data_IF_538742089242
#
_entry.id   IF_538742089242
#
_cell.length_a   1.000
_cell.length_b   1.000
_cell.length_c   1.000
_cell.angle_alpha   90.00
_cell.angle_beta   90.00
_cell.angle_gamma   90.00
#
_symmetry.space_group_name_H-M   'P 1'
#
loop_
_entity.id
_entity.type
_entity.pdbx_description
1 polymer ?
#
# COMPACT_ATOMS: atom_id res chain seq x y z
N UNK A 1 -2.20 12.57 -5.52
CA UNK A 1 -2.75 11.06 -7.03
C UNK A 1 -4.10 11.77 -6.73
N UNK A 2 -4.92 12.26 -5.40
CA UNK A 2 -6.35 12.49 -5.52
C UNK A 2 -7.16 13.25 -6.48
N UNK A 3 -8.13 12.84 -7.62
CA UNK A 3 -8.44 13.09 -8.53
C UNK A 3 -9.15 15.09 -8.89
N UNK A 4 -8.71 15.91 -7.46
CA UNK A 4 -8.66 17.14 -7.25
C UNK A 4 -7.67 17.59 -7.69
N UNK A 5 -6.41 17.29 -7.39
CA UNK A 5 -5.21 17.80 -7.55
C UNK A 5 -4.60 17.90 -8.89
N UNK A 6 -4.92 19.38 -9.09
CA UNK A 6 -3.88 19.75 -10.48
C UNK A 6 -5.07 19.13 -11.60
N UNK A 7 -6.38 19.47 -11.45
CA UNK A 7 -7.42 19.12 -12.38
C UNK A 7 -7.37 20.34 -13.04
N UNK A 8 -7.54 19.62 -14.59
CA UNK A 8 -7.21 20.29 -15.74
C UNK A 8 -6.11 20.13 -16.65
N UNK A 9 -5.37 20.66 -17.82
CA UNK A 9 -4.51 20.28 -18.17
C UNK A 9 -3.01 19.82 -17.93
N UNK A 10 -3.08 20.75 -16.62
CA UNK A 10 -2.06 20.59 -15.25
C UNK A 10 -1.84 18.96 -14.81
N UNK A 11 -2.83 18.22 -14.81
CA UNK A 11 -3.13 17.07 -14.62
C UNK A 11 -1.91 15.99 -14.60
N UNK A 12 -2.11 15.53 -15.78
CA UNK A 12 -1.31 14.35 -16.84
C UNK A 12 0.02 14.78 -16.62
N UNK A 13 1.32 16.37 -16.77
CA UNK A 13 2.06 16.21 -16.03
C UNK A 13 2.51 16.16 -14.91
N UNK A 14 1.49 16.71 -13.96
CA UNK A 14 1.79 16.33 -12.39
C UNK A 14 1.18 14.80 -11.92
N UNK A 15 0.90 14.50 -12.56
CA UNK A 15 0.96 12.64 -12.55
C UNK A 15 1.71 12.02 -12.86
N UNK A 16 2.56 12.60 -13.73
CA UNK A 16 3.56 11.81 -14.67
C UNK A 16 4.80 11.47 -13.72
N UNK A 17 5.32 13.02 -12.89
CA UNK A 17 5.98 13.82 -12.01
C UNK A 17 6.09 12.44 -10.78
N UNK A 18 4.72 12.74 -10.26
CA UNK A 18 4.14 12.04 -8.86
C UNK A 18 4.77 10.27 -9.06
N UNK A 19 4.46 10.01 -10.36
CA UNK A 19 4.16 8.33 -10.51
C UNK A 19 5.95 8.50 -10.54
N UNK A 20 6.51 8.89 -11.22
CA UNK A 20 8.70 9.10 -11.13
C UNK A 20 8.90 9.07 -9.62
N UNK A 21 8.32 9.60 -8.84
CA UNK A 21 8.97 10.07 -7.70
C UNK A 21 8.00 8.84 -6.39
N UNK A 22 7.23 8.42 -7.07
CA UNK A 22 6.66 6.90 -6.11
C UNK A 22 6.98 5.95 -6.46
N UNK A 23 8.16 5.62 -7.95
CA UNK A 23 8.87 4.65 -8.00
C UNK A 23 9.77 4.24 -7.64
N UNK A 24 10.70 5.78 -7.18
CA UNK A 24 11.87 6.33 -6.35
C UNK A 24 11.78 5.99 -4.60
N UNK A 25 10.64 5.87 -4.79
CA UNK A 25 10.30 6.22 -2.93
C UNK A 25 10.39 4.97 -2.70
N UNK A 26 9.80 4.07 -3.43
CA UNK A 26 9.59 2.54 -3.49
C UNK A 26 11.05 1.27 -2.69
N UNK A 27 11.22 1.32 -1.74
CA UNK A 27 12.36 0.95 -0.84
C UNK A 27 12.01 1.52 0.36
N UNK A 28 13.50 1.55 1.04
CA UNK A 28 13.68 1.79 2.19
C UNK A 28 13.94 3.40 2.41
N UNK A 29 13.25 4.39 3.34
CA UNK A 29 12.30 5.28 3.64
C UNK A 29 13.62 6.27 3.31
N UNK A 30 13.68 7.45 2.45
CA UNK A 30 14.27 8.67 2.71
C UNK A 30 14.49 9.22 4.11
N UNK A 31 15.56 10.36 4.25
CA UNK A 31 15.27 11.15 5.28
C UNK A 31 14.00 11.73 5.42
N UNK A 32 13.44 11.97 6.53
CA UNK A 32 12.16 12.68 6.69
C UNK A 32 12.51 14.38 6.26
N UNK A 33 11.08 14.85 5.88
CA UNK A 33 10.76 16.38 5.30
C UNK A 33 11.45 15.69 3.55
N UNK A 34 11.17 17.51 3.13
CA UNK A 34 11.63 17.62 1.49
C UNK A 34 12.97 17.56 1.22
N UNK A 35 13.67 18.08 2.54
CA UNK A 35 15.23 17.79 1.89
C UNK A 35 15.44 16.34 1.86
N UNK A 36 14.97 15.69 2.55
CA UNK A 36 15.11 13.84 2.21
C UNK A 36 14.91 13.31 0.61
N UNK A 37 13.68 14.41 0.13
CA UNK A 37 13.29 13.55 -1.10
C UNK A 37 14.46 14.53 -1.82
N UNK A 38 14.88 15.60 -1.85
CA UNK A 38 15.73 16.30 -2.68
C UNK A 38 17.45 15.35 -2.50
N UNK A 39 17.95 15.04 -1.34
CA UNK A 39 19.20 14.38 -1.05
C UNK A 39 18.55 12.55 -1.97
N UNK A 40 17.42 12.28 -2.01
CA UNK A 40 17.13 11.07 -2.97
C UNK A 40 17.37 11.40 -4.46
N UNK A 41 16.89 12.71 -4.73
CA UNK A 41 16.95 12.48 -6.19
C UNK A 41 18.80 13.61 -6.69
N UNK A 42 18.91 14.06 -5.84
CA UNK A 42 20.62 13.92 -6.00
C UNK A 42 21.42 12.82 -7.08
N UNK A 43 21.92 13.05 -7.63
CA UNK A 43 22.78 12.13 -8.60
C UNK A 43 23.51 11.04 -8.07
N UNK A 44 23.57 9.90 -8.13
CA UNK A 44 24.72 8.74 -7.16
C UNK A 44 25.92 8.76 -7.99
N UNK A 45 27.05 8.35 -7.49
CA UNK A 45 28.30 7.75 -7.95
C UNK A 45 27.90 6.61 -7.99
N UNK A 46 28.84 6.20 -9.34
CA UNK A 46 28.63 4.65 -9.42
C UNK A 46 27.37 3.81 -10.19
N UNK A 47 26.90 2.53 -10.17
CA UNK A 47 26.17 2.21 -10.73
C UNK A 47 24.59 2.51 -10.39
N UNK A 48 23.66 3.39 -10.44
CA UNK A 48 22.11 3.60 -10.68
C UNK A 48 21.29 3.18 -11.79
N UNK A 49 20.88 2.24 -11.35
CA UNK A 49 19.90 1.45 -12.52
C UNK A 49 18.91 2.48 -12.55
N UNK A 50 18.25 3.30 -11.82
CA UNK A 50 17.10 4.35 -11.64
C UNK A 50 17.74 5.61 -12.40
N UNK A 51 18.82 6.18 -12.55
CA UNK A 51 19.52 6.93 -13.12
C UNK A 51 18.56 7.87 -13.92
N UNK A 52 18.19 7.46 -15.19
CA UNK A 52 17.10 8.27 -16.12
C UNK A 52 15.71 8.61 -15.57
N UNK A 53 15.26 7.50 -14.56
CA UNK A 53 14.16 7.79 -13.32
C UNK A 53 14.24 9.01 -12.79
N UNK A 54 15.31 9.02 -12.09
CA UNK A 54 16.04 9.91 -11.01
C UNK A 54 16.22 11.19 -11.86
N UNK A 55 16.64 11.41 -12.63
CA UNK A 55 17.16 12.64 -13.81
C UNK A 55 15.19 13.46 -14.01
N UNK A 56 14.41 12.91 -14.43
CA UNK A 56 12.81 12.99 -14.74
C UNK A 56 12.25 13.45 -13.68
N UNK A 57 12.62 12.53 -12.61
CA UNK A 57 11.74 13.34 -10.82
C UNK A 57 12.45 14.07 -11.01
N UNK A 58 13.63 14.40 -11.09
CA UNK A 58 14.59 15.44 -10.44
C UNK A 58 14.02 16.66 -10.83
N UNK A 59 13.95 16.60 -12.50
CA UNK A 59 13.89 18.20 -13.09
C UNK A 59 11.93 18.64 -13.00
N UNK A 60 10.79 17.28 -12.71
CA UNK A 60 9.81 17.96 -12.18
C UNK A 60 9.67 18.15 -10.11
N UNK A 61 10.48 17.73 -10.01
CA UNK A 61 10.25 18.13 -8.23
C UNK A 61 10.62 19.49 -7.95
N UNK A 62 11.55 20.58 -8.62
CA UNK A 62 11.05 21.89 -8.18
C UNK A 62 9.67 22.52 -7.96
N UNK A 63 8.89 22.17 -9.23
CA UNK A 63 7.66 22.38 -9.35
C UNK A 63 6.34 21.71 -7.44
N UNK A 64 6.53 20.68 -7.48
CA UNK A 64 6.22 20.25 -6.55
C UNK A 64 6.52 20.32 -5.04
N UNK A 65 7.91 20.75 -5.31
CA UNK A 65 8.38 21.68 -3.82
C UNK A 65 7.63 22.75 -3.37
N UNK A 66 8.04 23.85 -4.49
CA UNK A 66 7.74 24.68 -4.40
C UNK A 66 6.02 24.70 -3.76
N UNK A 67 5.26 23.92 -4.05
CA UNK A 67 4.08 24.15 -3.45
C UNK A 67 3.91 23.26 -2.17
N UNK A 68 4.71 22.42 -1.86
CA UNK A 68 4.77 21.67 -0.47
C UNK A 68 5.52 22.52 0.89
N UNK A 69 6.48 23.15 0.03
CA UNK A 69 7.27 24.22 0.95
C UNK A 69 6.82 25.03 2.11
N UNK A 70 5.75 25.52 1.83
CA UNK A 70 4.43 26.36 2.60
C UNK A 70 4.05 25.70 3.16
N UNK A 71 3.66 24.23 3.45
CA UNK A 71 3.27 23.28 4.66
C UNK A 71 4.16 22.87 5.56
N UNK A 72 5.39 22.71 4.91
CA UNK A 72 6.67 22.27 5.90
C UNK A 72 7.20 23.08 6.63
N UNK A 73 7.46 24.38 6.29
CA UNK A 73 7.45 25.49 6.94
C UNK A 73 6.31 25.72 8.04
N UNK A 74 5.06 25.39 7.83
CA UNK A 74 3.81 25.99 8.61
C UNK A 74 3.85 25.14 9.41
N UNK A 75 4.12 23.75 9.65
CA UNK A 75 4.32 22.64 10.29
C UNK A 75 5.62 22.90 11.17
N UNK A 76 6.80 23.46 11.06
CA UNK A 76 7.93 23.61 11.48
C UNK A 76 7.83 24.59 12.44
N UNK A 77 6.72 25.53 12.03
CA UNK A 77 6.74 26.94 12.74
C UNK A 77 5.28 26.67 13.22
N UNK A 78 4.35 26.09 13.16
CA UNK A 78 2.97 25.62 13.98
C UNK A 78 2.83 25.51 15.46
N UNK A 79 2.63 26.07 15.92
CA UNK A 79 2.57 25.44 18.02
C UNK A 79 1.13 24.98 18.16
N UNK A 80 0.55 25.34 17.68
CA UNK A 80 -1.21 25.14 18.26
C UNK A 80 -2.01 24.50 17.16
N UNK A 81 -2.96 23.91 17.68
CA UNK A 81 -4.23 23.43 16.45
C UNK A 81 -4.87 24.00 15.08
N UNK A 82 -4.78 25.22 15.53
CA UNK A 82 -5.54 26.10 14.83
C UNK A 82 -4.43 26.48 13.77
N UNK A 83 -3.47 26.92 13.81
CA UNK A 83 -2.59 27.19 12.65
C UNK A 83 -1.66 25.72 11.70
N UNK A 84 -2.03 24.72 12.59
CA UNK A 84 -2.22 23.64 11.88
C UNK A 84 -3.00 23.17 10.67
N UNK A 85 -4.47 23.71 11.34
CA UNK A 85 -5.90 23.08 10.96
C UNK A 85 -5.58 24.45 9.16
N UNK A 86 -5.49 25.72 9.65
CA UNK A 86 -5.03 26.65 8.22
C UNK A 86 -3.77 26.19 7.65
N UNK A 87 -3.11 25.63 7.71
CA UNK A 87 -1.62 25.56 7.14
C UNK A 87 -2.79 23.77 5.96
N UNK A 88 -3.28 23.11 6.59
CA UNK A 88 -3.65 22.21 5.25
C UNK A 88 -4.71 22.37 5.11
N UNK A 89 -5.86 23.52 5.20
CA UNK A 89 -6.68 24.37 4.60
C UNK A 89 -6.10 24.99 3.65
N UNK A 90 -5.33 25.94 3.32
CA UNK A 90 -4.00 26.57 2.44
C UNK A 90 -3.78 25.64 1.63
N UNK A 91 -2.82 24.61 2.05
CA UNK A 91 -2.33 23.38 1.22
C UNK A 91 -3.28 23.04 0.47
N UNK A 92 -4.73 22.47 0.74
CA UNK A 92 -5.62 21.68 0.06
C UNK A 92 -6.52 22.80 -1.24
N UNK A 93 -6.22 23.99 -0.62
CA UNK A 93 -6.82 25.09 -1.75
C UNK A 93 -5.44 25.01 -2.80
N UNK A 94 -4.59 25.29 -2.35
CA UNK A 94 -3.40 25.17 -3.43
C UNK A 94 -2.61 24.06 -4.35
N UNK A 95 -3.54 23.13 -3.82
CA UNK A 95 -3.02 21.52 -4.61
C UNK A 95 -4.04 21.52 -5.17
N UNK A 96 -5.73 21.91 -4.81
CA UNK A 96 -6.45 21.65 -6.12
C UNK A 96 -7.26 23.14 -6.81
N UNK A 97 -6.36 23.98 -6.41
CA UNK A 97 -7.03 25.79 -7.04
C UNK A 97 -8.44 25.77 -6.53
N UNK A 98 -8.48 25.42 -5.23
CA UNK A 98 -9.91 25.65 -4.82
C UNK A 98 -10.71 24.43 -5.34
N UNK A 99 -10.88 23.73 -6.19
CA UNK A 99 -11.92 22.89 -6.24
C UNK A 99 -11.98 21.63 -5.01
N UNK A 100 -11.63 22.19 -4.20
CA UNK A 100 -11.74 20.87 -3.03
C UNK A 100 -12.67 21.56 -2.25
N UNK A 101 -13.34 22.61 -2.27
CA UNK A 101 -13.90 23.38 -1.64
C UNK A 101 -15.41 23.87 -2.20
N UNK A 102 -15.56 23.33 -3.85
CA UNK A 102 -16.59 23.77 -4.27
C UNK A 102 -17.29 22.48 -4.24
N UNK A 103 -18.66 23.01 -4.67
CA UNK A 103 -19.53 22.47 -4.04
C UNK A 103 -20.55 21.62 -3.13
N UNK A 104 -21.36 20.90 -2.64
CA UNK A 104 -22.06 20.91 -2.16
C UNK A 104 -21.11 19.84 -0.95
N UNK A 105 -20.39 18.89 -1.44
CA UNK A 105 -19.04 18.11 -0.52
C UNK A 105 -18.03 19.26 0.14
N UNK A 106 -17.42 19.72 -0.54
CA UNK A 106 -16.70 21.29 -0.72
C UNK A 106 -17.09 22.04 0.24
N UNK A 107 -18.23 22.63 0.55
CA UNK A 107 -19.04 23.48 1.36
C UNK A 107 -18.99 23.01 2.83
N UNK A 108 -19.53 21.52 2.55
CA UNK A 108 -20.15 20.70 3.80
C UNK A 108 -18.35 20.91 4.47
N UNK A 109 -16.82 20.42 4.08
CA UNK A 109 -15.63 20.57 4.31
C UNK A 109 -14.99 21.81 4.67
N UNK A 110 -15.49 23.21 4.34
CA UNK A 110 -14.90 24.14 4.09
C UNK A 110 -16.05 24.62 5.61
N UNK A 111 -17.06 24.12 6.25
CA UNK A 111 -18.22 24.39 7.09
C UNK A 111 -17.65 23.95 8.28
N UNK A 112 -17.10 22.66 8.31
CA UNK A 112 -16.25 22.04 9.11
C UNK A 112 -14.70 22.72 9.40
N UNK A 113 -13.73 22.91 8.51
CA UNK A 113 -12.66 23.87 8.76
C UNK A 113 -13.01 24.72 9.46
N UNK A 114 -14.04 25.63 9.08
CA UNK A 114 -14.20 26.94 9.83
C UNK A 114 -14.47 26.83 11.63
N UNK A 115 -15.54 25.64 11.48
CA UNK A 115 -16.15 24.93 13.23
C UNK A 115 -14.65 24.65 13.80
N UNK A 116 -14.03 23.96 13.11
CA UNK A 116 -12.55 23.28 13.71
C UNK A 116 -11.67 24.55 14.24
N UNK A 117 -11.40 25.22 13.65
CA UNK A 117 -10.54 26.57 13.79
C UNK A 117 -11.42 27.39 14.54
N UNK A 118 -12.10 27.71 14.48
CA UNK A 118 -12.91 28.57 15.56
C UNK A 118 -12.98 27.92 16.89
N UNK A 119 -13.29 26.72 17.32
CA UNK A 119 -13.11 26.04 18.26
C UNK A 119 -11.55 25.58 18.94
N UNK A 120 -10.71 25.27 18.12
CA UNK A 120 -9.06 25.21 18.27
C UNK A 120 -8.74 26.09 19.59
N UNK A 121 -9.15 27.29 19.79
CA UNK A 121 -8.71 27.72 21.24
C UNK A 121 -9.20 26.94 22.42
N UNK A 122 -10.45 26.12 22.24
CA UNK A 122 -10.65 25.58 23.31
C UNK A 122 -9.81 24.01 23.31
N UNK A 123 -9.24 24.05 22.32
CA UNK A 123 -9.05 22.54 22.30
C UNK A 123 -7.14 22.69 22.96
N UNK A 124 -6.02 21.35 22.58
CA UNK A 124 -4.87 21.67 23.63
C UNK A 124 -4.17 22.63 22.95
N UNK A 125 -2.97 23.32 23.98
CA UNK A 125 -2.44 24.09 23.45
C UNK A 125 -1.11 23.38 23.10
N UNK A 126 -1.05 22.39 22.91
CA UNK A 126 0.12 21.74 22.15
C UNK A 126 -0.62 20.33 21.45
N UNK A 127 -0.18 20.58 20.16
CA UNK A 127 -1.06 19.42 19.58
C UNK A 127 -0.05 18.79 18.66
N UNK A 128 0.31 17.13 18.57
CA UNK A 128 1.14 16.55 18.17
C UNK A 128 0.32 16.48 16.99
N UNK A 129 1.62 17.12 15.75
CA UNK A 129 0.95 16.81 13.85
C UNK A 129 1.10 15.46 13.63
N UNK A 130 1.36 14.82 14.31
CA UNK A 130 1.17 13.20 14.26
C UNK A 130 -0.09 12.72 14.64
N UNK A 131 -0.63 13.24 14.94
CA UNK A 131 -1.95 13.05 15.87
C UNK A 131 -3.27 13.16 15.14
N UNK A 132 -2.90 14.16 14.04
CA UNK A 132 -3.32 15.21 12.88
C UNK A 132 -4.40 14.61 12.19
N UNK A 133 -3.91 13.41 11.40
CA UNK A 133 -4.78 12.67 10.66
C UNK A 133 -5.56 11.91 11.24
N UNK A 134 -5.23 11.32 12.50
CA UNK A 134 -6.31 10.91 13.17
C UNK A 134 -7.55 11.58 13.44
N UNK A 135 -7.23 12.63 13.86
CA UNK A 135 -8.34 13.93 14.75
C UNK A 135 -8.80 14.14 13.16
N UNK A 136 -8.53 14.15 11.86
CA UNK A 136 -8.96 14.76 10.73
C UNK A 136 -9.86 13.95 10.20
N UNK A 137 -9.53 11.90 10.26
CA UNK A 137 -10.66 11.07 10.19
C UNK A 137 -11.59 11.26 10.76
N UNK A 138 -11.78 11.37 12.15
CA UNK A 138 -12.58 11.09 12.69
C UNK A 138 -13.69 12.30 12.71
N UNK A 139 -13.24 13.44 12.73
CA UNK A 139 -14.31 14.83 12.40
C UNK A 139 -14.83 14.78 11.12
N UNK A 140 -13.92 14.81 10.34
CA UNK A 140 -14.56 14.12 8.75
C UNK A 140 -15.46 12.81 7.97
N UNK A 141 -15.54 11.96 9.20
CA UNK A 141 -16.08 10.71 9.26
C UNK A 141 -17.39 11.44 10.20
N UNK A 142 -17.56 12.04 10.55
CA UNK A 142 -19.16 12.77 11.22
C UNK A 142 -20.02 13.20 10.39
N UNK A 143 -19.01 13.83 9.57
CA UNK A 143 -20.31 14.85 8.27
C UNK A 143 -20.97 14.17 7.33
N UNK A 144 -22.20 14.13 7.46
CA UNK A 144 -22.70 13.76 6.41
C UNK A 144 -23.31 14.61 5.56
N UNK A 145 -22.42 13.97 4.23
CA UNK A 145 -22.73 15.35 2.78
C UNK A 145 -24.09 14.25 2.14
N UNK A 146 -24.73 15.01 2.12
CA UNK A 146 -25.99 14.52 1.28
C UNK A 146 -26.73 14.86 -0.11
N UNK A 147 -26.33 14.36 -0.97
CA UNK A 147 -26.50 15.10 -2.56
C UNK A 147 -27.89 15.41 -2.81
N UNK A 148 -27.91 16.87 -3.66
CA UNK A 148 -29.11 17.81 -3.08
C UNK A 148 -30.22 17.13 -4.25
N UNK A 149 -29.35 16.57 -5.28
CA UNK A 149 -30.67 15.85 -6.18
C UNK A 149 -29.86 14.45 -6.90
N UNK A 150 -30.09 13.41 -7.38
CA UNK A 150 -29.98 12.10 -8.43
C UNK A 150 -30.64 11.05 -8.11
N UNK A 151 -32.08 11.04 -7.82
CA UNK A 151 -32.89 9.86 -7.46
C UNK A 151 -34.43 10.26 -9.03
N UNK A 152 -34.73 8.72 -9.10
CA UNK A 152 -35.94 9.00 -10.22
C UNK A 152 -37.26 9.50 -9.14
N UNK A 153 -37.57 10.52 -9.47
CA UNK A 153 -38.62 11.25 -9.19
C UNK A 153 -39.77 10.43 -8.75
N UNK A 154 -39.94 9.74 -8.83
CA UNK A 154 -41.04 8.11 -8.27
C UNK A 154 -40.67 7.23 -7.24
N UNK A 155 -38.77 7.54 -6.70
CA UNK A 155 -38.02 6.25 -5.90
C UNK A 155 -37.66 7.45 -4.71
N UNK A 156 -38.05 6.91 -3.67
CA UNK A 156 -37.64 8.03 -2.71
C UNK A 156 -37.47 6.33 -1.43
N UNK A 157 -36.12 6.77 -1.09
CA UNK A 157 -35.14 5.55 -0.57
C UNK A 157 -35.36 6.43 0.77
N UNK A 158 -35.72 6.07 2.15
CA UNK A 158 -36.56 6.65 3.26
C UNK A 158 -35.64 5.79 4.41
N UNK A 159 -35.45 6.41 5.65
CA UNK A 159 -35.68 5.66 6.69
C UNK A 159 -36.64 5.92 7.52
N UNK A 160 -36.73 5.15 8.51
CA UNK A 160 -38.11 4.58 9.12
C UNK A 160 -38.52 5.47 9.47
N UNK A 161 -38.32 6.67 9.97
CA UNK A 161 -38.76 8.12 10.63
C UNK A 161 -39.24 9.07 9.44
N UNK A 162 -38.43 9.44 8.48
CA UNK A 162 -39.01 9.69 7.05
C UNK A 162 -39.82 9.12 6.49
N UNK A 163 -39.98 7.75 6.35
CA UNK A 163 -41.24 7.45 5.90
C UNK A 163 -42.75 7.59 6.60
N UNK A 164 -42.64 7.85 7.64
CA UNK A 164 -43.97 7.91 8.78
C UNK A 164 -45.04 8.49 8.05
N UNK A 165 -44.56 10.02 7.22
CA UNK A 165 -45.34 10.72 6.48
C UNK A 165 -45.12 10.89 5.07
N UNK A 166 -45.23 9.67 4.45
CA UNK A 166 -45.00 9.41 2.91
C UNK A 166 -45.79 8.25 2.75
N UNK A 167 -46.74 8.52 2.01
CA UNK A 167 -47.55 8.09 0.86
C UNK A 167 -47.26 7.52 -0.28
N UNK A 168 -47.17 5.92 -0.58
CA UNK A 168 -46.56 5.23 -1.78
C UNK A 168 -47.51 4.28 -2.41
N UNK A 169 -47.98 3.87 -3.41
CA UNK A 169 -48.64 3.41 -4.03
C UNK A 169 -47.77 1.64 -4.03
N UNK A 170 -46.42 1.73 -4.40
CA UNK A 170 -45.51 0.22 -3.45
C UNK A 170 -44.75 0.98 -3.07
N UNK A 171 -44.71 0.22 -2.07
CA UNK A 171 -43.88 0.19 -0.67
C UNK A 171 -42.67 -0.95 -0.11
N UNK A 172 -41.73 -0.61 -0.62
CA UNK A 172 -40.43 -1.65 -0.10
C UNK A 172 -39.83 -2.06 0.93
N UNK A 173 -40.11 -2.74 1.93
CA UNK A 173 -39.50 -2.95 3.03
C UNK A 173 -38.10 -3.93 2.76
N UNK A 174 -37.16 -2.69 3.13
CA UNK A 174 -35.88 -3.54 2.36
C UNK A 174 -35.30 -3.98 4.29
N UNK A 175 -34.44 -5.04 3.85
CA UNK A 175 -33.58 -5.57 5.35
C UNK A 175 -34.21 -6.02 6.56
N UNK A 176 -35.25 -6.55 6.33
CA UNK A 176 -36.00 -7.48 7.49
C UNK A 176 -34.63 -8.84 7.88
N UNK A 177 -33.67 -8.25 8.96
CA UNK A 177 -32.83 -8.90 9.20
C UNK A 177 -32.60 -8.85 10.76
N UNK A 178 -32.05 -9.77 11.60
CA UNK A 178 -32.08 -9.43 12.84
C UNK A 178 -30.99 -8.17 13.11
N UNK A 179 -31.23 -7.14 13.90
CA UNK A 179 -30.33 -6.15 14.14
C UNK A 179 -30.63 -5.13 12.92
N UNK A 180 -31.13 -5.21 11.94
CA UNK A 180 -31.60 -4.45 11.38
C UNK A 180 -32.91 -3.79 11.69
N UNK A 181 -34.03 -4.84 11.78
CA UNK A 181 -35.59 -4.38 12.37
C UNK A 181 -36.15 -5.36 12.85
N UNK A 182 -35.74 -4.96 14.65
CA UNK A 182 -35.59 -3.29 14.82
C UNK A 182 -33.90 -3.39 14.89
N UNK A 183 -33.34 -2.50 14.68
CA UNK A 183 -32.39 -1.89 14.94
C UNK A 183 -31.57 -1.76 16.68
N UNK A 184 -30.67 -2.19 16.48
CA UNK A 184 -29.97 -2.53 17.77
C UNK A 184 -29.59 -0.86 18.50
N UNK A 185 -29.76 -0.41 19.64
CA UNK A 185 -28.92 0.94 19.81
C UNK A 185 -27.74 0.60 19.99
N UNK A 186 -27.34 1.60 19.60
CA UNK A 186 -25.89 2.02 20.51
C UNK A 186 -25.75 2.16 21.63
N UNK A 187 -24.60 1.73 22.06
CA UNK A 187 -24.77 1.59 23.80
C UNK A 187 -24.61 2.63 24.13
N UNK A 188 -25.16 3.06 25.44
CA UNK A 188 -24.75 4.14 26.23
C UNK A 188 -23.21 4.42 26.45
N UNK A 189 -22.80 5.44 26.07
CA UNK A 189 -21.32 5.67 26.71
C UNK A 189 -20.92 6.03 27.96
N UNK A 190 -22.01 6.52 28.75
CA UNK A 190 -22.04 6.88 30.27
C UNK A 190 -22.94 5.87 31.06
N UNK A 191 -23.79 5.35 31.07
CA UNK A 191 -25.09 4.81 31.47
C UNK A 191 -25.05 3.70 31.19
N UNK A 192 -25.01 2.79 31.97
CA UNK A 192 -25.09 1.20 32.20
C UNK A 192 -26.73 1.00 32.26
N UNK A 193 -27.04 -0.23 31.45
CA UNK A 193 -28.15 -0.53 30.54
C UNK A 193 -29.31 -0.39 32.41
N UNK A 194 -28.86 -1.44 33.19
CA UNK A 194 -29.90 -1.27 34.35
C UNK A 194 -29.68 0.42 35.01
N UNK A 195 -28.99 1.63 35.40
CA UNK A 195 -28.80 2.78 35.65
C UNK A 195 -29.97 3.33 34.85
N UNK A 196 -29.94 3.26 33.60
CA UNK A 196 -31.35 4.06 32.27
C UNK A 196 -32.36 3.64 32.71
N UNK A 197 -32.83 2.22 33.31
CA UNK A 197 -34.22 1.92 33.60
C UNK A 197 -34.42 2.20 34.70
N UNK A 198 -33.57 2.24 35.24
CA UNK A 198 -33.90 2.93 36.92
C UNK A 198 -33.84 4.43 37.02
N UNK A 199 -33.50 5.31 36.10
CA UNK A 199 -34.24 6.63 36.01
C UNK A 199 -35.18 6.95 35.03
N UNK A 200 -35.71 5.26 34.52
CA UNK A 200 -37.18 5.53 33.54
C UNK A 200 -36.76 6.02 32.23
N UNK A 201 -35.23 5.62 31.73
CA UNK A 201 -35.32 6.27 30.22
C UNK A 201 -35.49 5.01 29.32
N UNK A 202 -36.14 5.56 28.00
CA UNK A 202 -36.60 4.91 27.40
C UNK A 202 -35.63 3.56 26.67
N UNK A 203 -35.54 2.59 27.14
CA UNK A 203 -35.61 1.32 26.83
C UNK A 203 -35.12 0.50 25.56
N UNK A 204 -34.77 -0.99 25.48
CA UNK A 204 -34.47 -1.44 24.12
C UNK A 204 -35.94 -1.51 23.85
N UNK A 205 -37.05 -1.97 24.79
CA UNK A 205 -38.56 -2.64 24.21
C UNK A 205 -39.19 -1.43 23.85
N UNK A 206 -39.12 -0.20 24.26
CA UNK A 206 -39.92 0.99 23.48
C UNK A 206 -38.75 1.03 21.84
N UNK A 207 -37.57 0.90 22.12
CA UNK A 207 -37.18 0.93 20.42
C UNK A 207 -38.13 -0.11 19.46
N UNK A 208 -38.38 -0.95 19.96
CA UNK A 208 -38.86 -2.65 19.60
C UNK A 208 -40.30 -2.36 18.98
N UNK A 209 -40.70 -1.50 20.14
CA UNK A 209 -41.98 -1.09 19.78
C UNK A 209 -42.04 -0.15 18.49
N UNK A 210 -41.52 1.09 18.43
CA UNK A 210 -41.62 1.95 17.91
C UNK A 210 -41.20 1.36 16.12
N UNK A 211 -39.93 0.39 16.35
CA UNK A 211 -39.69 -0.07 14.68
C UNK A 211 -40.92 -1.22 14.27
N UNK A 212 -42.15 -1.31 15.69
CA UNK A 212 -43.12 -2.63 15.32
C UNK A 212 -44.45 -1.59 14.63
N UNK A 213 -43.94 -0.43 15.11
CA UNK A 213 -45.54 0.43 15.05
C UNK A 213 -44.70 0.92 13.05
N UNK A 214 -43.87 1.67 13.14
CA UNK A 214 -42.99 2.09 12.38
C UNK A 214 -43.38 0.61 10.73
N UNK A 215 -43.10 -0.52 11.45
CA UNK A 215 -43.34 -1.69 10.32
C UNK A 215 -44.74 -1.52 9.93
N UNK A 216 -45.38 -2.00 10.85
CA UNK A 216 -46.95 -2.24 10.69
C UNK A 216 -47.45 -0.65 10.07
N UNK A 217 -47.42 0.48 9.93
CA UNK A 217 -47.93 1.77 9.12
C UNK A 217 -47.47 1.13 7.89
N UNK A 218 -46.33 1.11 7.74
CA UNK A 218 -45.97 0.77 6.38
C UNK A 218 -46.28 -0.45 5.67
N UNK A 219 -47.02 -1.18 6.23
CA UNK A 219 -47.48 -2.64 5.58
C UNK A 219 -49.49 -1.97 5.36
N UNK A 220 -49.61 -0.79 5.29
CA UNK A 220 -50.64 0.06 4.95
C UNK A 220 -51.09 0.32 3.57
N UNK A 221 -49.38 0.03 2.64
CA UNK A 221 -49.67 0.66 1.63
C UNK A 221 -50.10 -0.22 0.30
N UNK A 222 -51.34 0.35 -0.86
CA UNK A 222 -51.67 -0.82 -1.26
C UNK A 222 -51.13 -1.86 -1.99
N UNK A 223 -49.61 -1.81 -2.24
CA UNK A 223 -48.68 -2.65 -2.53
C UNK A 223 -47.50 -2.73 -1.55
N UNK A 224 -47.02 -4.24 -1.09
CA UNK A 224 -45.98 -4.17 -0.08
C UNK A 224 -45.32 -5.03 -0.68
N UNK A 225 -43.96 -4.67 -0.56
CA UNK A 225 -42.81 -5.97 -1.05
C UNK A 225 -41.71 -5.91 0.52
N UNK A 226 -41.62 -7.11 1.20
CA UNK A 226 -40.93 -7.39 2.24
C UNK A 226 -39.91 -8.39 1.57
N UNK A 227 -38.36 -7.57 2.11
CA UNK A 227 -37.33 -8.32 1.66
C UNK A 227 -35.99 -8.31 2.66
N UNK A 228 -35.46 -9.94 2.99
CA UNK A 228 -33.98 -10.04 4.01
C UNK A 228 -33.28 -10.98 3.01
N UNK A 229 -31.75 -10.05 3.68
CA UNK A 229 -30.56 -11.37 2.90
C UNK A 229 -30.73 -12.19 3.55
N UNK A 230 -30.18 -13.55 2.95
CA UNK A 230 -30.14 -14.97 3.36
C UNK A 230 -28.26 -14.91 3.79
N UNK A 231 -27.46 -14.02 3.47
CA UNK A 231 -26.49 -14.29 3.62
C UNK A 231 -25.86 -12.38 3.66
N UNK A 232 -25.19 -11.88 4.74
CA UNK A 232 -24.58 -10.62 4.68
C UNK A 232 -22.69 -11.31 4.80
N UNK A 233 -22.42 -9.97 5.13
CA UNK A 233 -20.71 -9.69 5.37
C UNK A 233 -19.89 -10.93 5.58
N UNK A 234 -20.94 -11.28 7.29
CA UNK A 234 -20.16 -12.16 8.16
C UNK A 234 -20.68 -13.30 7.83
N UNK A 235 -21.60 -13.72 6.78
CA UNK A 235 -22.20 -15.31 6.56
C UNK A 235 -23.90 -15.62 6.83
N UNK A 236 -24.22 -16.41 6.98
CA UNK A 236 -25.90 -16.44 6.92
C UNK A 236 -26.26 -15.72 7.70
N UNK A 237 -27.33 -14.83 7.16
CA UNK A 237 -27.96 -13.82 8.18
C UNK A 237 -29.18 -14.55 8.44
N UNK A 238 -29.45 -13.96 9.51
CA UNK A 238 -30.75 -14.49 10.30
C UNK A 238 -31.62 -12.98 9.96
N UNK A 239 -32.85 -14.22 10.09
CA UNK A 239 -34.41 -12.89 9.94
C UNK A 239 -35.03 -12.26 11.31
N UNK A 240 -35.33 -11.47 10.60
CA UNK A 240 -36.17 -10.43 12.00
C UNK A 240 -37.11 -11.46 12.71
N UNK A 241 -37.38 -11.08 13.83
CA UNK A 241 -38.19 -11.64 14.64
C UNK A 241 -39.64 -11.14 13.99
N UNK A 242 -39.72 -9.70 13.03
CA UNK A 242 -41.30 -9.03 12.44
C UNK A 242 -41.12 -10.35 11.67
N UNK A 243 -40.05 -10.71 10.66
CA UNK A 243 -40.36 -11.72 9.74
C UNK A 243 -40.78 -13.05 9.82
N UNK A 244 -40.37 -13.23 11.02
CA UNK A 244 -40.77 -14.86 12.00
C UNK A 244 -42.51 -14.82 12.36
N UNK A 245 -42.89 -13.34 13.09
CA UNK A 245 -44.13 -13.46 12.97
C UNK A 245 -45.09 -13.28 11.98
N UNK A 246 -44.92 -12.52 11.41
CA UNK A 246 -45.48 -12.14 10.23
C UNK A 246 -45.75 -13.70 9.28
N UNK A 247 -44.84 -14.40 9.56
CA UNK A 247 -44.85 -15.70 8.66
C UNK A 247 -45.58 -16.79 9.17
N UNK A 248 -45.75 -16.68 10.66
CA UNK A 248 -46.09 -17.77 10.88
C UNK A 248 -47.87 -16.98 11.25
N UNK A 249 -47.88 -15.81 11.70
CA UNK A 249 -48.92 -15.54 11.50
C UNK A 249 -50.16 -15.17 10.03
N UNK A 250 -49.49 -15.61 9.16
CA UNK A 250 -49.81 -15.54 7.78
C UNK A 250 -49.93 -16.96 7.42
N UNK A 251 -49.17 -18.07 7.86
CA UNK A 251 -49.42 -19.39 7.81
C UNK A 251 -49.62 -19.13 6.11
N UNK A 252 -50.39 -20.83 5.61
CA UNK A 252 -50.73 -20.81 4.65
C UNK A 252 -50.92 -20.12 3.31
N UNK A 253 -51.19 -18.79 4.00
CA UNK A 253 -51.34 -17.54 2.93
C UNK A 253 -50.16 -16.83 2.95
N UNK A 254 -49.20 -17.03 3.31
CA UNK A 254 -47.48 -16.74 3.29
C UNK A 254 -47.41 -16.71 1.29
N UNK A 255 -47.17 -15.40 0.92
CA UNK A 255 -46.69 -15.93 -0.46
C UNK A 255 -45.18 -14.77 -0.61
N UNK A 256 -44.75 -15.73 -1.58
CA UNK A 256 -43.50 -15.60 -2.20
C UNK A 256 -43.34 -14.62 -3.38
N UNK A 257 -42.62 -13.88 -3.63
CA UNK A 257 -42.34 -12.69 -4.74
C UNK A 257 -41.42 -13.26 -5.55
N UNK A 258 -41.00 -14.53 -5.80
CA UNK A 258 -39.93 -15.00 -6.90
C UNK A 258 -39.43 -14.69 -7.68
N UNK A 259 -40.47 -14.34 -8.61
CA UNK A 259 -40.40 -13.28 -9.94
C UNK A 259 -39.04 -12.22 -9.71
N UNK A 260 -38.83 -11.61 -9.13
CA UNK A 260 -38.52 -10.14 -8.44
C UNK A 260 -36.97 -10.61 -8.29
N UNK A 261 -36.89 -12.05 -7.60
CA UNK A 261 -35.32 -12.58 -7.54
C UNK A 261 -34.79 -13.28 -9.18
N UNK A 262 -35.46 -13.68 -9.49
CA UNK A 262 -35.28 -14.39 -11.23
C UNK A 262 -34.70 -13.63 -11.81
N UNK A 263 -35.87 -12.29 -11.55
CA UNK A 263 -35.06 -10.63 -12.82
C UNK A 263 -34.14 -10.21 -12.37
N UNK A 264 -33.43 -10.06 -10.94
CA UNK A 264 -32.30 -9.68 -10.34
C UNK A 264 -31.42 -10.96 -10.39
N UNK A 265 -31.35 -12.18 -10.57
CA UNK A 265 -30.73 -12.98 -10.98
C UNK A 265 -30.10 -13.11 -12.62
N UNK A 266 -31.26 -12.68 -13.28
CA UNK A 266 -30.84 -12.43 -14.77
C UNK A 266 -30.07 -10.86 -15.21
N UNK A 267 -30.38 -9.68 -14.20
CA UNK A 267 -29.21 -9.00 -14.72
C UNK A 267 -27.96 -9.17 -14.51
N UNK A 268 -27.63 -9.90 -13.47
CA UNK A 268 -25.87 -10.11 -13.43
C UNK A 268 -25.34 -11.54 -13.88
N UNK A 269 -26.55 -11.95 -14.76
CA UNK A 269 -25.71 -13.24 -15.57
C UNK A 269 -25.22 -12.38 -16.95
N UNK A 270 -24.23 -12.85 -17.54
CA UNK A 270 -23.87 -12.59 -18.58
C UNK A 270 -24.65 -13.89 -19.63
N UNK A 271 -24.84 -13.59 -20.97
CA UNK A 271 -25.13 -14.07 -21.90
C UNK A 271 -24.38 -15.34 -22.48
N UNK A 272 -23.03 -15.61 -21.76
CA UNK A 272 -22.54 -16.82 -21.80
C UNK A 272 -21.67 -16.62 -20.89
N UNK A 273 -21.20 -17.91 -20.05
CA UNK A 273 -19.80 -18.11 -19.28
C UNK A 273 -18.50 -18.46 -19.62
N UNK A 274 -17.50 -17.57 -19.59
CA UNK A 274 -16.49 -17.42 -20.85
C UNK A 274 -15.22 -17.78 -20.03
N UNK A 275 -14.47 -19.16 -19.08
CA UNK A 275 -13.91 -18.57 -18.30
C UNK A 275 -12.37 -18.79 -19.05
N UNK A 276 -11.48 -17.97 -18.72
CA UNK A 276 -10.34 -17.74 -19.26
C UNK A 276 -9.13 -19.03 -19.18
N UNK A 277 -8.67 -19.90 -20.14
CA UNK A 277 -7.96 -20.98 -20.12
C UNK A 277 -6.63 -20.33 -19.25
N UNK A 278 -6.13 -21.04 -18.67
CA UNK A 278 -4.82 -21.16 -18.05
C UNK A 278 -3.44 -20.45 -19.11
N UNK A 279 -2.69 -19.43 -19.31
CA UNK A 279 -1.73 -18.86 -19.87
C UNK A 279 -0.85 -19.70 -20.55
N UNK A 280 -0.47 -20.22 -21.58
CA UNK A 280 0.67 -20.81 -21.86
C UNK A 280 1.29 -19.98 -23.30
N UNK A 281 2.12 -18.91 -22.80
CA UNK A 281 2.76 -18.41 -24.00
C UNK A 281 3.98 -18.62 -24.58
N UNK A 282 3.91 -18.70 -25.98
CA UNK A 282 4.47 -18.91 -26.89
C UNK A 282 5.36 -17.61 -26.99
N UNK A 283 6.56 -17.27 -27.11
CA UNK A 283 7.04 -15.79 -27.28
C UNK A 283 7.57 -16.00 -28.84
N UNK A 284 7.43 -15.07 -30.05
CA UNK A 284 7.72 -15.70 -31.40
C UNK A 284 9.49 -15.15 -30.96
N UNK A 285 10.11 -16.35 -31.97
CA UNK A 285 12.11 -15.86 -31.81
C UNK A 285 12.57 -14.33 -31.40
N UNK A 286 11.59 -13.49 -32.12
CA UNK A 286 12.56 -12.34 -31.97
C UNK A 286 12.49 -11.38 -30.39
N UNK A 287 11.46 -12.37 -30.25
CA UNK A 287 11.15 -11.70 -28.50
C UNK A 287 12.01 -12.61 -27.62
N UNK A 288 12.65 -13.64 -27.97
CA UNK A 288 13.38 -14.37 -26.74
C UNK A 288 14.68 -14.06 -26.56
N UNK A 289 15.01 -13.90 -25.42
CA UNK A 289 16.26 -13.25 -24.84
C UNK A 289 17.39 -14.10 -25.64
N UNK A 290 18.46 -13.82 -26.21
CA UNK A 290 19.52 -14.23 -26.90
C UNK A 290 20.61 -13.71 -25.83
N UNK A 291 20.58 -13.33 -24.94
CA UNK A 291 21.19 -12.93 -23.71
C UNK A 291 20.66 -13.33 -22.18
N UNK A 292 21.17 -14.46 -21.49
CA UNK A 292 20.34 -14.63 -20.07
C UNK A 292 21.43 -14.60 -18.83
N UNK A 293 21.30 -13.80 -17.79
CA UNK A 293 22.38 -14.01 -16.85
C UNK A 293 22.10 -15.40 -16.00
N UNK A 294 23.23 -15.64 -15.92
CA UNK A 294 23.28 -17.17 -14.71
C UNK A 294 22.89 -17.34 -13.93
N UNK A 295 21.64 -16.36 -13.22
CA UNK A 295 21.12 -16.08 -11.64
C UNK A 295 20.04 -16.50 -12.48
N UNK A 296 19.43 -16.40 -13.38
CA UNK A 296 17.71 -16.12 -14.41
C UNK A 296 17.87 -18.12 -14.60
N UNK A 297 18.82 -18.55 -15.16
CA UNK A 297 18.63 -19.91 -15.86
C UNK A 297 18.05 -20.54 -14.25
N UNK A 298 18.38 -20.61 -13.62
CA UNK A 298 17.53 -21.33 -12.38
C UNK A 298 15.73 -21.28 -12.05
N UNK A 299 15.72 -19.38 -12.46
CA UNK A 299 14.87 -19.52 -12.72
C UNK A 299 13.62 -19.69 -13.88
N UNK A 300 14.54 -19.96 -15.13
CA UNK A 300 13.68 -20.56 -16.33
C UNK A 300 13.78 -21.70 -16.32
N UNK A 301 14.28 -23.01 -15.31
CA UNK A 301 14.16 -23.89 -15.46
C UNK A 301 12.75 -24.17 -14.27
N UNK A 302 13.06 -23.76 -13.50
CA UNK A 302 12.21 -23.90 -12.15
C UNK A 302 10.34 -23.19 -12.16
N UNK A 303 10.04 -21.97 -13.00
CA UNK A 303 9.74 -21.37 -13.69
C UNK A 303 9.53 -20.29 -14.82
N UNK A 304 9.03 -21.01 -15.71
CA UNK A 304 9.07 -20.50 -17.45
C UNK A 304 8.36 -19.09 -17.60
N UNK A 305 7.09 -19.27 -16.59
CA UNK A 305 6.09 -18.35 -16.96
C UNK A 305 7.18 -16.54 -16.27
N UNK A 306 7.15 -17.04 -14.85
CA UNK A 306 8.07 -16.24 -14.03
C UNK A 306 9.35 -15.56 -14.53
N UNK A 307 9.99 -16.24 -15.34
CA UNK A 307 11.13 -15.96 -16.97
C UNK A 307 10.17 -15.29 -17.48
N UNK A 308 9.35 -15.57 -18.07
CA UNK A 308 8.56 -15.08 -19.58
C UNK A 308 8.14 -13.46 -18.83
N UNK A 309 7.54 -13.35 -18.03
CA UNK A 309 7.12 -12.00 -17.21
C UNK A 309 8.00 -11.27 -16.88
N UNK A 310 8.92 -11.77 -16.32
CA UNK A 310 10.33 -10.93 -16.08
C UNK A 310 10.99 -10.41 -16.79
N UNK A 311 11.62 -11.22 -17.73
CA UNK A 311 12.53 -11.17 -19.22
C UNK A 311 12.09 -10.66 -20.40
N UNK A 312 10.57 -11.11 -20.59
CA UNK A 312 9.94 -10.86 -22.22
C UNK A 312 9.15 -9.83 -21.52
N UNK A 313 8.42 -9.36 -20.43
CA UNK A 313 7.60 -8.77 -20.47
C UNK A 313 7.91 -7.65 -19.87
N UNK A 314 8.89 -7.77 -19.37
CA UNK A 314 9.82 -6.66 -18.42
C UNK A 314 8.84 -6.29 -17.20
N UNK A 315 8.10 -7.32 -16.45
CA UNK A 315 7.49 -6.94 -15.16
C UNK A 315 8.08 -7.25 -13.90
N UNK A 316 8.45 -6.11 -13.19
CA UNK A 316 8.99 -6.51 -12.16
C UNK A 316 8.10 -6.34 -11.52
N UNK A 317 8.24 -7.10 -9.98
CA UNK A 317 7.35 -6.75 -8.32
C UNK A 317 8.10 -5.36 -7.98
N UNK A 318 7.46 -4.02 -7.97
CA UNK A 318 7.43 -3.10 -7.08
C UNK A 318 7.82 -3.34 -5.57
N UNK A 319 8.42 -2.78 -5.40
CA UNK A 319 8.97 -2.34 -3.67
C UNK A 319 7.80 -1.84 -3.37
N UNK A 320 7.58 -2.19 -2.12
CA UNK A 320 6.59 -1.37 -1.04
C UNK A 320 6.97 0.05 -1.19
N UNK A 321 6.09 1.20 -0.69
CA UNK A 321 6.91 2.47 -0.01
C UNK A 321 7.21 2.16 1.66
N UNK A 322 8.47 2.65 2.10
CA UNK A 322 9.04 2.25 3.63
C UNK A 322 9.21 0.64 3.65
N UNK A 323 9.89 -0.06 2.36
CA UNK A 323 10.35 -0.80 2.89
C UNK A 323 11.77 -1.14 3.77
N UNK A 324 11.91 -2.09 4.79
CA UNK A 324 13.00 -2.54 5.36
C UNK A 324 13.80 -2.22 4.50
N UNK A 325 15.10 -1.71 5.06
CA UNK A 325 16.83 -2.41 4.05
C UNK A 325 16.82 -3.65 4.96
N UNK A 326 16.26 -4.67 3.98
CA UNK A 326 16.31 -5.62 4.42
C UNK A 326 17.66 -6.33 3.65
N UNK A 327 17.58 -8.20 3.54
CA UNK A 327 18.67 -8.71 3.74
C UNK A 327 19.45 -8.20 2.15
N UNK A 328 18.13 -7.90 0.82
CA UNK A 328 19.12 -7.40 -0.43
C UNK A 328 19.56 -6.67 -0.71
N UNK A 329 19.27 -5.81 0.51
CA UNK A 329 20.03 -3.98 0.38
C UNK A 329 21.50 -4.37 1.09
N UNK A 330 21.12 -5.12 2.33
CA UNK A 330 22.86 -5.77 2.67
C UNK A 330 23.57 -6.00 1.87
N UNK A 331 22.71 -7.14 1.17
CA UNK A 331 24.17 -7.96 0.09
C UNK A 331 24.71 -6.95 -0.63
N UNK A 332 23.61 -6.01 -1.37
CA UNK A 332 24.12 -5.04 -2.21
C UNK A 332 25.23 -4.31 -1.66
N UNK A 333 25.04 -3.60 -0.61
CA UNK A 333 26.33 -2.39 0.36
C UNK A 333 27.29 -3.61 0.47
N UNK A 334 27.05 -4.60 1.23
CA UNK A 334 28.38 -5.25 1.43
C UNK A 334 29.31 -5.81 -0.02
N UNK A 335 28.88 -5.95 -0.88
CA UNK A 335 29.46 -5.93 -2.33
C UNK A 335 29.82 -4.58 -2.70
N UNK A 336 29.25 -3.90 -2.84
CA UNK A 336 29.71 -2.39 -3.04
C UNK A 336 30.99 -1.63 -2.00
N UNK A 337 30.80 -2.06 -0.87
CA UNK A 337 32.09 -2.16 -0.53
C UNK A 337 33.38 -3.32 -0.49
N UNK A 338 32.51 -4.03 -0.47
CA UNK A 338 33.87 -5.05 -1.19
C UNK A 338 34.84 -4.93 -2.43
N UNK A 339 33.67 -4.18 -3.38
CA UNK A 339 34.41 -3.93 -4.72
C UNK A 339 34.93 -2.88 -4.52
N UNK A 340 35.05 -1.98 -4.11
CA UNK A 340 35.67 -0.68 -4.19
C UNK A 340 36.87 -0.71 -2.87
N UNK A 341 37.02 -1.45 -1.99
CA UNK A 341 38.29 -2.18 -1.48
C UNK A 341 39.23 -2.67 -2.15
N UNK A 342 38.72 -3.78 -2.73
CA UNK A 342 39.52 -4.15 -3.65
C UNK A 342 40.23 -3.62 -4.96
N UNK A 343 39.05 -2.53 -5.70
CA UNK A 343 39.54 -1.71 -6.54
C UNK A 343 40.89 -0.55 -6.10
N UNK A 344 40.76 -0.11 -4.08
CA UNK A 344 41.60 0.25 -3.53
C UNK A 344 43.20 0.49 -3.90
N UNK A 345 43.62 -0.67 -4.22
CA UNK A 345 45.07 -1.21 -4.05
C UNK A 345 45.60 -1.75 -3.28
N UNK A 346 45.52 -0.77 -2.03
CA UNK A 346 46.06 -1.46 -0.91
C UNK A 346 45.60 -3.11 -0.55
N UNK A 347 44.45 -3.53 -0.47
CA UNK A 347 43.85 -4.58 -0.37
C UNK A 347 44.01 -4.96 1.21
N UNK A 348 43.99 -3.78 2.28
CA UNK A 348 44.31 -4.10 3.40
C UNK A 348 43.08 -3.99 4.15
N UNK A 349 43.24 -5.28 4.80
CA UNK A 349 42.02 -5.90 5.46
C UNK A 349 41.56 -4.05 6.66
N UNK A 350 42.80 -3.86 7.27
CA UNK A 350 42.16 -1.89 8.08
C UNK A 350 41.46 -1.26 7.37
N UNK A 351 41.38 -0.80 6.05
CA UNK A 351 41.07 -0.03 4.75
C UNK A 351 38.97 0.20 4.63
N UNK A 352 39.21 -1.84 4.88
CA UNK A 352 37.57 -1.86 4.67
C UNK A 352 36.67 -1.40 5.37
N UNK A 353 37.02 -1.42 7.05
CA UNK A 353 36.30 -0.93 8.00
C UNK A 353 36.13 0.06 7.83
N UNK A 354 36.91 1.30 7.55
CA UNK A 354 37.06 2.42 7.31
C UNK A 354 36.30 2.80 6.20
N UNK A 355 36.44 2.23 4.52
CA UNK A 355 35.30 2.86 3.63
C UNK A 355 33.78 1.90 3.87
N UNK A 356 33.35 0.94 4.91
CA UNK A 356 32.14 0.86 6.02
C UNK A 356 31.61 1.71 6.51
N UNK A 357 32.28 2.38 7.43
CA UNK A 357 32.13 3.59 7.73
C UNK A 357 31.69 5.09 6.92
N UNK A 358 32.09 5.42 6.16
CA UNK A 358 32.30 6.48 5.55
C UNK A 358 30.71 6.05 4.47
N UNK A 359 30.30 5.14 4.46
CA UNK A 359 29.13 4.85 3.63
C UNK A 359 28.37 4.94 4.02
N UNK A 360 28.37 4.49 5.52
CA UNK A 360 27.19 4.97 6.59
C UNK A 360 26.88 6.10 6.89
N UNK A 361 28.31 6.91 6.87
CA UNK A 361 28.51 8.33 7.46
C UNK A 361 27.51 9.03 6.16
N UNK A 362 27.42 8.52 5.16
CA UNK A 362 26.39 9.47 3.93
C UNK A 362 25.93 10.35 4.16
N UNK A 363 25.02 11.57 3.50
CA UNK A 363 23.85 11.83 4.20
C UNK A 363 22.64 11.64 3.36
N UNK A 364 22.84 10.63 2.18
CA UNK A 364 21.47 9.82 1.88
C UNK A 364 21.12 8.72 2.55
N UNK A 365 22.10 8.11 3.75
CA UNK A 365 21.36 7.22 4.33
C UNK A 365 20.80 7.72 5.51
N UNK A 366 19.35 6.82 6.21
CA UNK A 366 18.68 6.93 6.63
C UNK A 366 19.52 7.16 8.67
N UNK A 367 19.10 8.07 8.96
CA UNK A 367 19.39 7.66 10.59
C UNK A 367 19.56 6.57 11.13
N UNK A 368 18.30 5.87 11.20
CA UNK A 368 17.71 4.57 12.01
C UNK A 368 18.58 3.42 11.32
N UNK A 369 18.64 3.55 10.14
CA UNK A 369 19.35 2.00 8.99
C UNK A 369 20.75 2.54 9.81
N UNK A 370 21.51 3.48 9.84
CA UNK A 370 22.86 3.82 10.45
C UNK A 370 23.15 3.43 11.56
N UNK A 371 21.84 3.92 13.06
CA UNK A 371 22.36 3.19 14.18
C UNK A 371 21.73 1.62 14.33
N UNK A 372 20.76 1.18 13.53
CA UNK A 372 20.16 -0.14 13.93
C UNK A 372 21.01 -1.18 12.90
N UNK A 373 22.29 -0.74 11.71
CA UNK A 373 22.45 -1.78 10.71
C UNK A 373 24.31 -1.45 11.26
N UNK A 374 24.65 -0.41 10.98
CA UNK A 374 26.26 -0.38 11.02
C UNK A 374 26.94 -0.99 11.78
N UNK A 375 26.57 -1.41 13.68
CA UNK A 375 27.48 -2.17 14.37
C UNK A 375 27.31 -3.37 13.41
N UNK A 376 26.50 -4.00 13.20
CA UNK A 376 26.29 -5.60 12.57
C UNK A 376 27.60 -5.87 11.58
N UNK A 377 27.09 -4.91 10.42
CA UNK A 377 27.69 -4.52 8.92
C UNK A 377 29.48 -4.60 9.62
N UNK A 378 29.62 -3.74 10.47
CA UNK A 378 31.58 -3.50 10.74
C UNK A 378 31.90 -4.87 11.58
N UNK A 379 30.98 -5.66 12.51
CA UNK A 379 31.30 -7.08 12.66
C UNK A 379 31.60 -7.63 11.78
N UNK A 380 30.74 -7.85 10.74
CA UNK A 380 30.70 -8.61 9.87
C UNK A 380 31.99 -8.33 8.46
N UNK A 381 32.06 -7.31 8.39
CA UNK A 381 33.29 -6.35 8.07
C UNK A 381 34.54 -6.87 8.59
N UNK A 382 34.85 -6.49 9.39
CA UNK A 382 35.93 -7.01 10.64
C UNK A 382 36.11 -8.80 10.34
N UNK A 383 35.14 -9.48 10.34
CA UNK A 383 35.38 -10.92 10.34
C UNK A 383 35.28 -11.41 8.67
N UNK A 384 35.54 -10.66 7.68
CA UNK A 384 35.47 -10.85 6.38
C UNK A 384 37.12 -10.51 6.58
N UNK A 385 37.84 -9.15 6.76
CA UNK A 385 39.06 -8.48 6.87
C UNK A 385 40.00 -10.06 7.63
N UNK A 386 39.48 -10.35 8.45
CA UNK A 386 40.25 -11.50 9.40
C UNK A 386 40.29 -12.63 8.35
N UNK A 387 39.22 -12.94 7.85
CA UNK A 387 39.65 -14.21 6.98
C UNK A 387 40.60 -14.32 5.68
N UNK A 388 40.64 -12.98 5.11
CA UNK A 388 41.07 -12.39 3.96
C UNK A 388 42.81 -12.80 4.66
N UNK A 389 43.02 -12.47 5.43
CA UNK A 389 44.43 -11.69 5.65
C UNK A 389 44.41 -13.56 6.64
N UNK A 390 44.10 -14.27 7.08
CA UNK A 390 43.90 -15.27 7.44
C UNK A 390 44.55 -16.74 6.05
N UNK A 391 43.72 -16.31 4.76
CA UNK A 391 43.48 -17.04 3.65
C UNK A 391 44.90 -16.31 2.91
N UNK A 392 45.05 -15.29 3.02
CA UNK A 392 46.45 -14.71 2.42
C UNK A 392 47.53 -15.40 3.56
N UNK A 393 47.64 -15.35 4.49
CA UNK A 393 49.11 -15.65 5.22
C UNK A 393 49.43 -17.76 4.74
N UNK A 394 47.96 -18.54 4.49
CA UNK A 394 48.12 -19.66 4.18
C UNK A 394 48.66 -19.84 2.84
N UNK A 395 48.35 -18.66 1.96
CA UNK A 395 48.84 -18.86 0.66
C UNK A 395 47.94 -18.51 -0.33
N UNK A 396 46.44 -18.17 0.08
CA UNK A 396 45.59 -17.87 -0.78
C UNK A 396 45.28 -16.42 -1.24
N UNK A 397 45.20 -16.17 -2.43
CA UNK A 397 45.55 -14.68 -2.94
C UNK A 397 44.35 -14.58 -3.84
N UNK A 398 43.54 -13.50 -3.35
CA UNK A 398 42.71 -12.98 -4.64
C UNK A 398 43.50 -12.17 -5.93
N UNK A 399 42.65 -13.22 -6.73
CA UNK A 399 42.97 -12.69 -8.56
C UNK A 399 42.41 -11.49 -8.78
N UNK A 400 41.23 -11.71 -8.81
CA UNK A 400 40.38 -10.82 -9.16
C UNK A 400 38.72 -10.77 -8.32
N UNK A 401 38.02 -9.84 -8.42
CA UNK A 401 36.82 -9.66 -7.97
C UNK A 401 36.22 -8.89 -9.15
N UNK A 402 34.99 -8.87 -8.64
CA UNK A 402 33.66 -8.72 -9.40
C UNK A 402 34.07 -8.66 -11.15
N UNK A 403 34.16 -9.85 -11.00
CA UNK A 403 34.80 -10.45 -12.54
C UNK A 403 33.69 -10.70 -13.88
N UNK A 404 33.73 -10.06 -14.68
CA UNK A 404 31.86 -10.44 -15.63
C UNK A 404 32.87 -12.06 -16.32
N UNK A 405 31.59 -12.56 -16.75
CA UNK A 405 32.40 -14.10 -17.16
C UNK A 405 31.10 -14.09 -18.47
N UNK A 406 31.06 -14.35 -19.42
CA UNK A 406 30.64 -14.85 -20.98
C UNK A 406 31.18 -16.37 -20.83
N UNK A 407 29.77 -16.91 -21.18
CA UNK A 407 29.50 -18.39 -22.02
C UNK A 407 28.42 -18.37 -23.03
N UNK A 408 28.78 -18.97 -24.33
CA UNK A 408 27.95 -19.14 -25.62
C UNK A 408 27.74 -20.65 -25.06
N UNK A 409 26.06 -21.10 -25.34
CA UNK A 409 25.94 -22.49 -24.95
C UNK A 409 24.51 -22.13 -26.32
N UNK A 410 24.64 -22.83 -27.39
CA UNK A 410 23.79 -23.23 -28.06
C UNK A 410 23.02 -21.80 -28.72
N UNK A 411 23.74 -20.96 -28.62
CA UNK A 411 23.29 -19.62 -29.42
C UNK A 411 22.81 -18.79 -28.66
N UNK A 412 22.95 -19.00 -26.92
CA UNK A 412 22.47 -18.27 -26.20
C UNK A 412 23.90 -17.75 -25.54
N UNK A 413 24.03 -16.57 -25.30
CA UNK A 413 24.84 -16.11 -24.54
C UNK A 413 24.48 -15.57 -23.04
N UNK A 414 25.45 -16.60 -22.06
CA UNK A 414 25.26 -16.63 -20.91
C UNK A 414 26.19 -15.52 -19.95
N UNK A 415 25.63 -14.88 -19.23
CA UNK A 415 26.87 -13.65 -18.46
C UNK A 415 26.69 -13.79 -16.58
N UNK A 416 27.42 -13.77 -16.24
CA UNK A 416 27.75 -13.94 -14.72
C UNK A 416 28.36 -12.57 -14.67
N UNK A 417 28.82 -12.44 -13.20
CA UNK A 417 29.58 -11.90 -12.36
C UNK A 417 29.91 -12.05 -11.41
N UNK A 418 31.37 -13.00 -11.17
CA UNK A 418 31.51 -13.65 -9.96
C UNK A 418 32.11 -12.54 -8.89
N UNK A 419 31.73 -12.63 -8.18
CA UNK A 419 31.98 -11.64 -6.94
C UNK A 419 33.68 -11.20 -6.61
N UNK A 420 34.25 -12.60 -6.58
CA UNK A 420 35.64 -12.93 -6.16
C UNK A 420 36.45 -14.68 -6.80
N UNK A 421 37.27 -14.30 -7.31
CA UNK A 421 37.82 -15.22 -8.08
C UNK A 421 39.59 -15.25 -6.96
N UNK A 422 39.21 -16.18 -6.35
CA UNK A 422 41.14 -16.84 -5.69
C UNK A 422 42.06 -17.87 -6.11
N UNK A 423 43.37 -17.75 -6.23
CA UNK A 423 44.37 -18.11 -6.29
C UNK A 423 44.33 -19.06 -4.76
N UNK A 424 44.10 -20.78 -4.85
CA UNK A 424 44.62 -21.64 -4.08
C UNK A 424 45.98 -21.79 -3.85
N UNK A 425 46.71 -22.20 -2.42
CA UNK A 425 47.94 -22.73 -2.42
C UNK A 425 48.75 -23.83 -3.19
N UNK A 426 48.07 -24.64 -3.79
CA UNK A 426 48.19 -25.43 -4.55
C UNK A 426 48.28 -25.05 -5.95
N UNK A 427 47.91 -23.49 -6.13
CA UNK A 427 47.54 -23.11 -7.79
C UNK A 427 46.12 -23.62 -8.24
N UNK A 428 44.96 -23.92 -7.64
CA UNK A 428 43.80 -24.24 -8.36
C UNK A 428 43.34 -23.05 -7.76
N UNK A 429 41.91 -23.13 -8.76
CA UNK A 429 40.91 -21.53 -8.68
C UNK A 429 39.69 -22.15 -7.97
N UNK A 430 39.56 -20.78 -7.04
CA UNK A 430 38.14 -20.76 -6.37
C UNK A 430 37.53 -19.91 -6.50
N UNK A 431 36.19 -20.03 -7.01
CA UNK A 431 35.08 -19.29 -6.99
C UNK A 431 34.39 -18.67 -5.65
N UNK A 432 34.42 -17.62 -5.22
CA UNK A 432 33.84 -17.00 -4.02
C UNK A 432 33.14 -16.16 -4.62
N UNK A 433 31.62 -16.67 -3.45
CA UNK A 433 29.85 -15.94 -3.78
C UNK A 433 29.43 -15.05 -2.70
N UNK A 434 29.76 -14.41 -1.85
CA UNK A 434 29.43 -13.27 -0.60
C UNK A 434 28.15 -13.56 -0.26
N UNK A 435 27.22 -14.37 0.30
CA UNK A 435 25.76 -14.44 0.55
C UNK A 435 25.88 -13.64 2.37
N UNK A 436 24.78 -13.08 2.31
CA UNK A 436 24.09 -12.91 3.59
C UNK A 436 23.03 -13.24 4.20
N UNK A 437 22.52 -14.61 3.37
CA UNK A 437 21.71 -16.00 3.63
C UNK A 437 22.42 -17.09 3.95
N UNK A 438 21.53 -18.12 3.90
CA UNK A 438 22.04 -19.58 3.97
C UNK A 438 22.00 -20.12 2.55
N UNK A 439 23.57 -20.68 2.51
CA UNK A 439 24.11 -20.98 1.30
C UNK A 439 23.29 -22.12 0.72
N UNK A 440 22.89 -22.49 -0.24
CA UNK A 440 22.15 -23.83 -0.96
C UNK A 440 22.63 -24.68 -0.39
N UNK A 441 21.82 -26.08 -0.56
CA UNK A 441 21.71 -27.23 0.37
C UNK A 441 22.68 -28.26 -0.83
N UNK A 442 23.66 -28.90 -0.66
CA UNK A 442 24.16 -29.84 -1.39
C UNK A 442 23.39 -30.69 -2.28
N UNK A 443 21.51 -30.77 -1.88
CA UNK A 443 20.91 -31.49 -2.69
C UNK A 443 20.20 -30.55 -3.48
N UNK A 444 20.17 -29.23 -3.17
CA UNK A 444 19.73 -28.38 -4.34
C UNK A 444 20.61 -28.27 -5.69
N UNK A 445 21.95 -27.90 -5.37
CA UNK A 445 22.99 -27.73 -6.13
C UNK A 445 22.89 -29.39 -7.12
N UNK A 446 22.86 -30.81 -6.73
CA UNK A 446 22.91 -31.72 -7.19
C UNK A 446 21.72 -31.97 -7.92
N UNK A 447 20.32 -31.46 -7.83
CA UNK A 447 19.34 -31.48 -8.16
C UNK A 447 19.51 -30.10 -9.41
N UNK A 448 20.09 -29.39 -9.65
CA UNK A 448 19.91 -28.26 -10.27
C UNK A 448 19.00 -27.51 -10.07
N UNK A 449 19.08 -26.93 -9.13
CA UNK A 449 17.69 -25.93 -9.25
C UNK A 449 19.09 -24.57 -8.22
N UNK A 450 20.33 -24.56 -7.93
CA UNK A 450 21.25 -24.32 -8.01
C UNK A 450 22.29 -23.94 -8.43
N UNK A 451 22.68 -23.66 -9.66
CA UNK A 451 23.68 -23.75 -10.53
C UNK A 451 24.28 -22.87 -11.02
N UNK A 452 24.01 -21.49 -10.17
CA UNK A 452 25.40 -20.07 -10.14
C UNK A 452 26.54 -20.39 -10.03
N UNK A 453 27.06 -21.36 -9.14
CA UNK A 453 28.41 -21.43 -8.66
C UNK A 453 28.92 -22.56 -9.96
N UNK A 454 28.25 -23.46 -10.66
CA UNK A 454 28.48 -24.16 -11.67
C UNK A 454 29.02 -23.40 -13.36
N UNK A 455 27.91 -22.13 -13.39
CA UNK A 455 28.28 -21.57 -14.60
C UNK A 455 29.00 -20.59 -14.42
#
# INVERSE_FOLDING_TARGET
KHPLVMRGEMRLPWLEGVRQLDLLLRGPRPQAGLRGIDLLLEAREGEDRQKDLRAQARAWWPWARDLLEPLEAAFALAPDLAGQLAAVREQAGALTNDALWAGHQGHAAADLFAEMEAAATEGPRQADIRSLPALLDHMLGGVSVRPPQGGHPRIAILGLVEAQLVQADLMILGGLNEGNWPGLPSPDPWLAPRIRRELGLPGLETRIGLAAHDFASALGAPHVLITRARRGSGGPAIASRFWLRLKAMAGPQWKTADRYRLLADALDLPPSHRPSARPAPVPPLAARPTRIPVTDVDRLKADPFAFYARRILKLNRLDPVDADAGPAWRGTVVHEILEHWAQGGSRDPADLEARARAMFARPDVHPLLRALWQPRLIEAIRWIAAEVAKDQAAGRHILAVETEGKAEIAGVLLTGKADRIDRMPDGSIGIVDYKTGKPPSARQVRGGYALQLGL
#
